data_IF_152290602451
#
_entry.id   IF_152290602451
#
_cell.length_a   1.000
_cell.length_b   1.000
_cell.length_c   1.000
_cell.angle_alpha   90.00
_cell.angle_beta   90.00
_cell.angle_gamma   90.00
#
_symmetry.space_group_name_H-M   'P 1'
#
loop_
_entity.id
_entity.type
_entity.pdbx_description
1 polymer ?
#
# COMPACT_ATOMS: atom_id res chain seq x y z
N UNK A 1 3.11 1.57 6.18
CA UNK A 1 3.96 1.97 7.80
C UNK A 1 4.62 3.55 7.84
N UNK A 2 4.48 4.06 8.39
CA UNK A 2 5.20 5.62 8.68
C UNK A 2 5.15 6.59 7.79
N UNK A 3 3.84 6.70 6.66
CA UNK A 3 3.81 7.58 5.95
C UNK A 3 2.43 8.62 6.50
N UNK A 4 1.82 8.67 7.74
CA UNK A 4 0.83 9.09 8.58
C UNK A 4 -0.85 8.74 7.63
N UNK A 5 -1.00 8.01 7.08
CA UNK A 5 -1.98 7.42 6.66
C UNK A 5 -2.84 6.43 7.13
N UNK A 6 -2.53 6.07 8.81
CA UNK A 6 -3.52 6.05 9.46
C UNK A 6 -3.05 6.84 11.16
N UNK A 7 -4.18 6.18 12.26
CA UNK A 7 -3.70 7.02 13.65
C UNK A 7 -4.27 6.12 14.42
N UNK A 8 -3.58 6.13 15.92
CA UNK A 8 -4.51 5.65 16.85
C UNK A 8 -5.81 5.78 17.21
N UNK A 9 -6.32 4.57 16.79
CA UNK A 9 -7.73 4.32 17.36
C UNK A 9 -8.68 4.83 15.65
N UNK A 10 -7.80 4.73 14.88
CA UNK A 10 -8.67 5.26 13.49
C UNK A 10 -8.41 3.34 12.69
N UNK A 11 -9.07 3.73 11.56
CA UNK A 11 -9.22 2.82 10.57
C UNK A 11 -8.88 3.45 9.34
N UNK A 12 -7.19 2.73 8.96
CA UNK A 12 -6.61 3.13 7.69
C UNK A 12 -7.13 3.00 6.67
N UNK A 13 -7.57 4.34 5.72
CA UNK A 13 -8.05 3.73 4.34
C UNK A 13 -7.70 2.50 3.65
N UNK A 14 -8.13 1.89 2.93
CA UNK A 14 -8.17 0.55 2.45
C UNK A 14 -7.43 0.64 1.12
N UNK A 15 -8.01 1.80 0.55
CA UNK A 15 -6.63 2.06 -0.75
C UNK A 15 -5.42 2.51 -0.04
N UNK A 16 -5.13 2.84 0.41
CA UNK A 16 -3.60 3.37 1.18
C UNK A 16 -2.81 1.84 1.73
N UNK A 17 -3.30 0.62 0.79
CA UNK A 17 -2.37 -0.45 1.59
C UNK A 17 -1.76 -1.19 0.25
N UNK A 18 -0.62 -2.11 1.34
CA UNK A 18 0.23 -2.89 0.36
C UNK A 18 -0.11 -4.29 0.54
N UNK A 19 -0.59 -5.17 0.09
CA UNK A 19 -0.52 -6.70 0.31
C UNK A 19 0.31 -6.98 0.00
N UNK A 20 0.66 -8.07 1.87
CA UNK A 20 2.12 -8.70 1.93
C UNK A 20 1.20 -9.70 2.25
N UNK A 21 2.17 -11.08 2.05
CA UNK A 21 2.05 -12.37 3.17
C UNK A 21 2.55 -12.13 4.52
N UNK A 22 2.22 -12.62 5.47
CA UNK A 22 2.40 -12.88 6.42
C UNK A 22 3.99 -12.73 6.87
N UNK A 23 4.95 -13.48 6.45
CA UNK A 23 6.11 -13.15 6.68
C UNK A 23 7.09 -11.97 6.18
N UNK A 24 6.57 -11.45 5.10
CA UNK A 24 6.54 -9.98 4.15
C UNK A 24 6.21 -8.83 5.44
N UNK A 25 4.92 -8.75 5.82
CA UNK A 25 4.25 -8.40 6.57
C UNK A 25 5.62 -8.16 7.98
N UNK A 26 5.63 -9.11 8.58
CA UNK A 26 6.50 -9.25 9.80
C UNK A 26 7.73 -8.89 9.59
N UNK A 27 8.14 -8.70 8.05
CA UNK A 27 9.58 -8.59 7.92
C UNK A 27 9.88 -7.09 7.59
N UNK A 28 8.54 -6.42 7.45
CA UNK A 28 8.24 -5.03 7.25
C UNK A 28 8.34 -4.44 8.38
N UNK A 29 7.71 -4.66 8.92
CA UNK A 29 7.64 -4.10 10.67
C UNK A 29 8.55 -4.50 11.61
N UNK A 30 9.63 -5.12 11.29
CA UNK A 30 10.87 -5.54 11.84
C UNK A 30 11.58 -4.55 11.84
N UNK A 31 12.18 -4.24 10.41
CA UNK A 31 12.93 -3.36 9.93
C UNK A 31 12.58 -2.82 8.43
N UNK A 32 12.02 -1.60 8.34
CA UNK A 32 11.35 -0.70 7.54
C UNK A 32 12.70 -0.49 6.26
N UNK A 33 13.52 0.44 6.82
CA UNK A 33 14.55 0.58 6.07
C UNK A 33 15.39 -0.29 4.87
N UNK A 34 15.80 -1.77 5.76
CA UNK A 34 16.18 -2.53 5.13
C UNK A 34 15.46 -3.57 4.37
N UNK A 35 14.12 -3.67 4.66
CA UNK A 35 13.19 -4.15 3.61
C UNK A 35 12.80 -3.56 2.13
N UNK A 36 12.76 -1.99 2.54
CA UNK A 36 12.70 -0.98 1.53
C UNK A 36 14.24 -1.10 0.08
N UNK A 37 15.10 -1.27 0.93
CA UNK A 37 16.53 -1.11 0.08
C UNK A 37 16.02 -2.63 -0.46
N UNK A 38 15.97 -3.65 -0.12
CA UNK A 38 15.71 -4.72 -0.86
C UNK A 38 14.64 -5.14 -1.83
N UNK A 39 13.42 -4.53 -1.37
CA UNK A 39 12.32 -4.80 -2.21
C UNK A 39 12.02 -3.48 -2.65
N UNK A 40 12.78 -2.31 -2.79
CA UNK A 40 12.48 -1.11 -3.07
C UNK A 40 10.88 -0.46 -2.19
N UNK A 41 10.43 0.94 -2.10
CA UNK A 41 9.97 1.67 -1.20
C UNK A 41 8.35 1.08 -1.15
N UNK A 42 7.50 1.74 -0.07
CA UNK A 42 6.66 1.17 0.58
C UNK A 42 5.35 1.52 -0.85
N UNK A 43 5.45 2.70 -1.29
CA UNK A 43 4.76 3.99 -2.12
C UNK A 43 4.60 3.20 -3.71
N UNK A 44 6.25 2.71 -3.60
CA UNK A 44 6.21 1.91 -5.39
C UNK A 44 5.16 1.00 -5.22
N UNK A 45 5.10 -0.07 -3.69
CA UNK A 45 4.25 -1.48 -4.04
C UNK A 45 2.33 -0.56 -3.69
N UNK A 46 2.75 0.52 -3.16
CA UNK A 46 1.51 1.10 -3.05
C UNK A 46 0.55 1.17 -4.86
N UNK A 47 1.38 1.83 -5.11
CA UNK A 47 1.58 2.43 -6.80
C UNK A 47 0.96 1.16 -7.63
N UNK A 48 1.99 0.13 -7.21
CA UNK A 48 1.21 -1.29 -8.32
C UNK A 48 0.43 -1.78 -7.71
N UNK A 49 0.01 -1.99 -6.68
CA UNK A 49 -1.07 -2.11 -6.24
C UNK A 49 -2.37 -2.05 -6.37
N UNK A 50 -2.27 -0.23 -6.58
CA UNK A 50 -3.32 0.65 -7.08
C UNK A 50 -3.75 0.67 -9.26
N UNK A 51 -2.72 0.01 -9.69
CA UNK A 51 -2.70 -0.33 -11.07
C UNK A 51 -2.89 -1.63 -11.48
N UNK A 52 -2.86 -2.32 -10.26
CA UNK A 52 -3.01 -3.52 -10.39
C UNK A 52 -4.58 -3.71 -10.50
N UNK A 53 -5.14 -3.05 -9.30
CA UNK A 53 -6.71 -3.27 -8.81
C UNK A 53 -7.74 -2.23 -10.08
N UNK A 54 -6.92 -1.32 -10.65
CA UNK A 54 -7.71 -0.89 -11.90
C UNK A 54 -7.42 -1.80 -13.07
N UNK A 55 -6.02 -2.24 -12.95
CA UNK A 55 -6.60 -3.00 -14.54
C UNK A 55 -7.01 -3.88 -15.01
N UNK A 56 -7.66 -4.64 -13.51
CA UNK A 56 -8.69 -5.65 -13.40
C UNK A 56 -9.73 -5.20 -13.11
N UNK A 57 -10.23 -3.86 -13.30
CA UNK A 57 -11.32 -3.36 -12.55
C UNK A 57 -11.89 -3.28 -11.18
N UNK A 58 -11.12 -3.68 -10.66
CA UNK A 58 -11.35 -3.88 -8.75
C UNK A 58 -11.64 -2.56 -8.45
N UNK A 59 -11.35 -1.41 -8.69
CA UNK A 59 -11.48 -0.24 -8.58
C UNK A 59 -11.37 0.69 -9.75
N UNK A 60 -12.08 2.18 -9.74
CA UNK A 60 -12.53 2.63 -11.18
C UNK A 60 -11.83 4.03 -10.84
N UNK A 61 -11.28 4.87 -11.75
CA UNK A 61 -11.25 6.51 -12.11
C UNK A 61 -12.60 6.86 -11.74
N UNK A 62 -13.08 7.98 -11.00
CA UNK A 62 -14.33 8.57 -11.37
C UNK A 62 -13.97 9.68 -12.80
N UNK A 63 -15.05 8.89 -13.39
CA UNK A 63 -15.04 9.98 -14.38
C UNK A 63 -15.55 10.98 -14.08
N UNK A 64 -14.71 12.54 -14.77
CA UNK A 64 -15.41 13.48 -14.46
C UNK A 64 -16.67 13.71 -15.38
N UNK A 65 -17.92 14.43 -14.58
CA UNK A 65 -19.25 14.58 -15.23
C UNK A 65 -18.78 15.78 -16.81
N UNK A 66 -18.73 15.58 -17.72
CA UNK A 66 -18.54 16.39 -18.81
C UNK A 66 -19.80 17.49 -18.70
#
# INVERSE_FOLDING_TARGET
>A
IDHGFGGTGTKACDLLVIPLCRVCHDALHADTRAWEEQNGSQLLWLARTLARATGIGAITAARAKQ
#
